data_IF_787071168679
#
_entry.id   IF_787071168679
#
_cell.length_a   1.000
_cell.length_b   1.000
_cell.length_c   1.000
_cell.angle_alpha   90.00
_cell.angle_beta   90.00
_cell.angle_gamma   90.00
#
_symmetry.space_group_name_H-M   'P 1'
#
loop_
_entity.id
_entity.type
_entity.pdbx_description
1 polymer ?
#
# COMPACT_ATOMS: atom_id res chain seq x y z
N UNK A 1 13.95 1.62 9.62
CA UNK A 1 13.14 2.31 10.08
C UNK A 1 11.66 1.36 9.28
N UNK A 2 11.86 0.29 8.82
CA UNK A 2 10.94 -0.86 9.34
C UNK A 2 11.02 -2.40 9.52
N UNK A 3 10.71 -2.85 10.36
CA UNK A 3 11.66 -3.93 11.04
C UNK A 3 9.93 -5.16 11.38
N UNK A 4 10.27 -6.23 10.38
CA UNK A 4 9.11 -7.09 10.61
C UNK A 4 9.55 -8.33 11.14
N UNK A 5 9.11 -9.18 11.71
CA UNK A 5 9.45 -10.31 12.64
C UNK A 5 8.59 -11.49 13.01
N UNK A 6 8.60 -12.32 12.18
CA UNK A 6 7.85 -13.44 12.15
C UNK A 6 6.20 -13.14 11.82
N UNK A 7 6.07 -12.27 10.62
CA UNK A 7 4.70 -11.83 10.06
C UNK A 7 3.89 -13.00 9.95
N UNK A 8 3.33 -13.43 10.32
CA UNK A 8 2.02 -14.04 9.78
C UNK A 8 0.79 -13.96 10.00
N UNK A 9 -0.27 -13.67 9.06
CA UNK A 9 -1.49 -13.13 8.43
C UNK A 9 -2.67 -14.24 8.22
N UNK A 10 -3.51 -14.49 8.76
CA UNK A 10 -4.76 -15.25 8.47
C UNK A 10 -5.54 -14.83 8.44
N UNK A 11 -6.28 -15.27 7.70
CA UNK A 11 -7.73 -14.91 6.81
C UNK A 11 -8.90 -15.94 7.56
N UNK A 12 -10.24 -15.45 8.24
CA UNK A 12 -10.82 -16.53 8.03
C UNK A 12 -11.87 -16.61 7.47
N UNK A 13 -12.21 -17.41 6.44
CA UNK A 13 -13.51 -17.53 5.56
C UNK A 13 -14.71 -18.62 6.61
N UNK A 14 -15.83 -18.53 6.62
CA UNK A 14 -16.68 -18.80 6.54
C UNK A 14 -17.88 -17.72 6.51
N UNK A 15 -19.57 -18.95 6.98
CA UNK A 15 -20.44 -18.30 7.14
C UNK A 15 -21.07 -17.46 8.25
N UNK A 16 -19.77 -16.57 8.78
CA UNK A 16 -20.20 -15.37 9.83
C UNK A 16 -20.40 -14.27 9.73
N UNK A 17 -20.70 -13.55 8.50
CA UNK A 17 -21.16 -12.40 8.50
C UNK A 17 -22.66 -12.23 8.45
N UNK A 18 -23.67 -13.54 8.32
CA UNK A 18 -25.00 -13.23 8.23
C UNK A 18 -25.85 -14.15 9.29
N UNK A 19 -25.04 -15.20 9.99
CA UNK A 19 -26.10 -15.82 10.46
C UNK A 19 -26.36 -15.81 12.15
N UNK A 20 -27.72 -15.73 12.48
CA UNK A 20 -28.19 -15.27 13.97
C UNK A 20 -27.53 -16.91 14.57
N UNK A 21 -27.64 -16.34 16.14
CA UNK A 21 -27.03 -17.14 17.36
C UNK A 21 -27.87 -18.09 16.94
N UNK A 22 -29.08 -18.32 16.72
CA UNK A 22 -29.63 -19.70 16.85
C UNK A 22 -29.21 -20.68 15.37
N UNK A 23 -28.91 -20.37 14.72
CA UNK A 23 -27.98 -20.83 13.28
C UNK A 23 -26.92 -21.25 13.70
N UNK A 24 -26.08 -20.51 14.46
CA UNK A 24 -24.82 -20.67 15.01
C UNK A 24 -24.69 -21.92 16.08
N UNK A 25 -25.49 -21.84 16.64
CA UNK A 25 -25.65 -23.58 17.78
C UNK A 25 -25.85 -24.41 16.74
N UNK A 26 -27.33 -24.27 15.59
CA UNK A 26 -27.79 -25.49 15.27
C UNK A 26 -26.47 -26.38 14.29
N UNK A 27 -25.66 -25.34 13.40
CA UNK A 27 -24.86 -25.62 12.28
C UNK A 27 -23.54 -25.74 13.37
N UNK A 28 -23.06 -25.81 14.37
CA UNK A 28 -21.91 -26.43 15.21
C UNK A 28 -22.36 -27.80 15.86
N UNK A 29 -24.05 -27.95 16.73
CA UNK A 29 -24.64 -29.61 16.84
C UNK A 29 -24.79 -30.06 15.94
N UNK A 30 -24.71 -29.93 13.89
CA UNK A 30 -25.14 -30.36 13.08
C UNK A 30 -23.65 -31.32 12.23
N UNK A 31 -23.12 -30.38 12.88
CA UNK A 31 -20.99 -30.86 12.22
C UNK A 31 -20.97 -29.69 10.80
N UNK A 32 -22.27 -28.80 10.49
CA UNK A 32 -22.24 -28.34 8.92
C UNK A 32 -21.27 -27.10 9.22
N UNK A 33 -20.33 -26.57 10.08
CA UNK A 33 -19.71 -25.81 10.54
C UNK A 33 -18.43 -25.57 9.65
N UNK A 34 -18.18 -25.04 8.84
CA UNK A 34 -17.30 -25.35 7.80
C UNK A 34 -16.22 -23.68 8.37
N UNK A 35 -15.30 -23.91 9.39
CA UNK A 35 -14.21 -22.44 9.65
C UNK A 35 -13.32 -22.63 8.13
N UNK A 36 -12.84 -22.28 7.50
CA UNK A 36 -12.06 -22.34 6.26
C UNK A 36 -10.83 -21.33 7.20
N UNK A 37 -9.66 -21.40 7.82
CA UNK A 37 -8.40 -20.76 7.64
C UNK A 37 -7.20 -20.65 6.47
N UNK A 38 -7.20 -19.35 6.09
CA UNK A 38 -6.20 -19.32 4.94
C UNK A 38 -5.29 -18.24 5.52
N UNK A 39 -4.08 -18.85 5.54
CA UNK A 39 -2.67 -17.95 6.02
C UNK A 39 -1.99 -17.26 4.62
N UNK A 40 -2.65 -16.03 4.34
CA UNK A 40 -2.28 -15.15 3.51
C UNK A 40 -0.47 -14.73 3.23
N UNK A 41 0.19 -14.95 4.54
CA UNK A 41 1.17 -14.84 4.90
C UNK A 41 1.87 -15.40 6.26
N UNK A 42 2.83 -16.19 6.14
CA UNK A 42 3.46 -17.15 7.14
C UNK A 42 4.90 -17.01 7.50
N UNK A 43 5.21 -16.21 8.44
CA UNK A 43 6.78 -15.97 8.98
C UNK A 43 7.96 -15.69 8.04
N UNK A 44 7.14 -14.34 7.81
CA UNK A 44 7.79 -13.20 6.92
C UNK A 44 8.93 -12.37 8.18
N UNK A 45 10.08 -12.47 7.45
CA UNK A 45 10.49 -11.37 8.80
C UNK A 45 11.75 -10.94 7.62
N UNK A 46 11.94 -9.11 7.46
CA UNK A 46 12.83 -8.62 7.24
C UNK A 46 13.31 -6.76 7.70
N UNK A 47 14.39 -6.47 7.00
CA UNK A 47 14.53 -4.93 8.13
C UNK A 47 14.95 -3.97 6.91
N UNK A 48 14.39 -3.12 6.77
CA UNK A 48 14.96 -1.67 6.04
C UNK A 48 15.63 -0.43 7.18
N UNK A 49 16.66 -0.48 6.61
CA UNK A 49 16.94 1.34 6.77
C UNK A 49 16.47 2.47 5.99
N UNK A 50 16.51 3.67 6.95
CA UNK A 50 16.57 4.76 6.00
C UNK A 50 17.03 5.13 4.75
N UNK A 51 16.41 4.99 3.72
CA UNK A 51 16.77 5.48 2.25
C UNK A 51 16.76 3.88 1.45
N UNK A 52 16.58 2.87 2.26
CA UNK A 52 16.34 1.70 1.44
C UNK A 52 14.80 1.62 0.60
N UNK A 53 14.80 1.18 -0.44
CA UNK A 53 13.85 0.62 -1.39
C UNK A 53 13.81 -0.97 -1.38
N UNK A 54 12.89 -1.29 -0.92
CA UNK A 54 11.85 -2.78 -0.81
C UNK A 54 11.56 -3.20 -2.65
N UNK A 55 11.92 -3.79 -3.41
CA UNK A 55 11.13 -4.63 -4.10
C UNK A 55 10.59 -5.58 -3.62
N UNK A 56 8.80 -5.88 -3.84
CA UNK A 56 8.32 -7.32 -3.28
C UNK A 56 7.88 -7.70 -4.42
N UNK A 57 8.27 -8.97 -4.72
CA UNK A 57 8.08 -10.03 -5.96
C UNK A 57 7.28 -11.49 -5.25
N UNK A 58 6.65 -11.57 -6.44
CA UNK A 58 6.10 -13.16 -6.36
C UNK A 58 4.72 -12.76 -7.50
N UNK A 59 4.21 -13.93 -7.49
CA UNK A 59 2.71 -14.48 -8.52
C UNK A 59 1.70 -13.69 -7.62
N UNK A 60 0.32 -13.68 -8.55
CA UNK A 60 -0.97 -13.25 -7.97
C UNK A 60 -1.12 -14.07 -6.56
N UNK A 61 -1.64 -13.82 -5.80
CA UNK A 61 -1.64 -14.52 -4.32
C UNK A 61 -0.64 -15.25 -3.65
N UNK A 62 0.65 -14.60 -4.20
CA UNK A 62 1.35 -14.38 -2.99
C UNK A 62 2.06 -14.00 -1.85
N UNK A 63 0.61 -13.15 -1.75
CA UNK A 63 0.61 -12.39 -0.07
C UNK A 63 0.72 -10.80 -0.08
N UNK A 64 1.42 -10.63 -1.26
CA UNK A 64 2.00 -9.08 -1.34
C UNK A 64 1.19 -7.68 -1.43
N UNK A 65 -0.18 -8.13 -1.07
CA UNK A 65 -1.09 -6.57 -1.05
C UNK A 65 -1.43 -6.95 0.58
N UNK A 66 -1.57 -8.21 1.12
CA UNK A 66 -1.90 -8.80 2.46
C UNK A 66 -0.92 -8.19 3.24
N UNK A 67 0.77 -8.11 2.65
CA UNK A 67 1.62 -7.98 3.95
C UNK A 67 1.45 -6.28 3.97
N UNK A 68 1.37 -5.72 2.85
CA UNK A 68 1.67 -4.43 2.30
C UNK A 68 0.41 -3.18 3.13
N UNK A 69 -1.01 -3.92 3.35
CA UNK A 69 -1.67 -3.62 4.22
C UNK A 69 -0.98 -3.75 6.14
N UNK A 70 -0.61 -4.74 6.26
CA UNK A 70 -0.03 -5.24 7.44
C UNK A 70 0.87 -3.90 7.64
N UNK A 71 2.15 -3.49 7.06
CA UNK A 71 3.03 -2.37 6.77
C UNK A 71 2.38 -1.18 6.87
N UNK A 72 1.30 -0.57 6.30
CA UNK A 72 0.94 0.67 6.28
C UNK A 72 -0.17 0.94 7.36
N UNK A 73 -0.38 -0.54 8.45
CA UNK A 73 -0.84 -0.67 9.53
C UNK A 73 -2.79 -0.67 9.47
N UNK A 74 -2.70 -0.65 7.89
CA UNK A 74 -4.45 -1.14 8.18
C UNK A 74 -4.99 -2.33 8.49
N UNK A 75 -3.71 -3.02 8.59
CA UNK A 75 -4.09 -4.98 8.86
C UNK A 75 -3.21 -5.05 10.27
N UNK A 76 -3.85 -5.24 11.48
CA UNK A 76 -2.89 -6.25 12.37
C UNK A 76 -2.50 -7.59 12.24
N UNK A 77 -1.37 -7.87 12.54
CA UNK A 77 -0.82 -9.21 12.16
C UNK A 77 -1.37 -10.12 12.72
N UNK A 78 -1.71 -11.24 12.56
CA UNK A 78 -1.95 -12.27 13.46
C UNK A 78 -1.01 -12.93 14.84
N UNK A 79 0.05 -13.34 13.85
CA UNK A 79 0.94 -13.29 14.82
C UNK A 79 2.62 -12.68 14.08
N UNK A 80 3.70 -12.31 15.13
CA UNK A 80 4.94 -11.48 14.66
C UNK A 80 4.41 -10.46 14.82
N UNK A 81 4.86 -9.54 14.85
CA UNK A 81 5.19 -7.86 14.80
C UNK A 81 5.97 -6.76 13.48
N UNK A 82 4.91 -6.24 13.13
CA UNK A 82 5.91 -4.95 12.31
C UNK A 82 6.16 -4.06 13.02
N UNK A 83 6.99 -2.96 12.96
CA UNK A 83 7.32 -1.99 13.78
C UNK A 83 7.80 -0.70 12.34
N UNK A 84 7.09 0.28 12.28
CA UNK A 84 7.80 1.39 11.27
C UNK A 84 7.63 2.39 12.26
N UNK A 85 8.86 3.32 11.76
CA UNK A 85 9.34 4.29 12.56
C UNK A 85 9.44 5.53 11.37
N UNK A 86 8.53 6.41 12.07
CA UNK A 86 7.78 7.77 10.72
C UNK A 86 6.36 7.76 9.97
N UNK A 87 5.80 8.38 9.62
CA UNK A 87 4.84 8.62 8.43
C UNK A 87 5.00 7.79 7.26
N UNK A 88 3.80 6.96 7.05
CA UNK A 88 3.80 6.18 6.28
C UNK A 88 2.90 7.19 4.92
N UNK A 89 3.22 6.94 4.20
CA UNK A 89 2.07 6.73 2.63
C UNK A 89 2.14 6.45 2.02
N UNK A 90 0.66 5.41 1.84
CA UNK A 90 0.37 4.04 0.62
C UNK A 90 -0.42 4.78 -0.30
N UNK A 91 0.12 4.87 -1.62
CA UNK A 91 -0.78 4.74 -2.92
C UNK A 91 -1.41 3.61 -3.50
N UNK A 92 -1.67 2.51 -2.52
CA UNK A 92 -1.91 1.59 -2.65
C UNK A 92 -3.49 1.49 -3.01
N UNK A 93 -4.11 2.63 -2.23
CA UNK A 93 -5.60 2.34 -2.26
C UNK A 93 -5.74 4.36 -2.18
N UNK A 94 -5.23 4.85 -3.16
CA UNK A 94 -5.22 6.29 -3.26
C UNK A 94 -6.65 6.80 -2.96
N UNK A 95 -7.64 6.41 -3.19
CA UNK A 95 -9.17 7.39 -3.32
C UNK A 95 -9.79 6.60 -1.81
N UNK A 96 -9.08 5.58 -0.94
CA UNK A 96 -9.48 5.16 0.14
C UNK A 96 -9.14 5.89 1.66
N UNK A 97 -10.24 6.37 2.40
CA UNK A 97 -10.31 7.42 2.96
C UNK A 97 -10.62 8.32 3.06
N UNK A 98 -11.40 8.79 1.83
CA UNK A 98 -12.20 9.91 1.26
C UNK A 98 -13.43 9.88 1.46
N UNK A 99 -14.32 10.76 2.57
CA UNK A 99 -15.88 11.28 2.61
C UNK A 99 -16.17 11.55 0.96
N UNK A 100 -17.15 11.20 0.46
CA UNK A 100 -17.95 11.23 -0.65
C UNK A 100 -18.49 12.38 -0.93
N UNK A 101 -19.42 12.92 0.54
CA UNK A 101 -20.36 13.68 1.31
C UNK A 101 -19.26 15.19 1.37
N UNK A 102 -17.67 15.33 1.98
CA UNK A 102 -17.33 16.70 2.13
C UNK A 102 -16.14 16.73 0.45
N UNK A 103 -16.29 18.34 1.10
CA UNK A 103 -15.89 19.10 -0.03
C UNK A 103 -14.35 18.44 -0.11
N UNK A 104 -13.41 19.22 -1.83
CA UNK A 104 -12.55 18.38 -1.90
C UNK A 104 -11.21 19.00 -0.94
N UNK A 105 -11.83 20.56 -0.56
CA UNK A 105 -10.89 21.01 0.56
C UNK A 105 -10.86 20.24 2.26
N UNK A 106 -12.46 19.90 2.15
CA UNK A 106 -12.21 19.00 3.64
C UNK A 106 -11.90 17.76 3.58
N UNK A 107 -11.48 17.33 2.32
CA UNK A 107 -10.94 15.67 2.34
C UNK A 107 -9.32 15.62 2.41
N UNK A 108 -8.93 17.24 1.63
CA UNK A 108 -7.10 17.50 1.74
C UNK A 108 -7.01 17.46 3.16
N UNK A 109 -7.44 18.01 4.41
CA UNK A 109 -7.19 17.70 5.81
C UNK A 109 -7.60 16.32 5.98
N UNK A 110 -9.07 16.27 6.06
CA UNK A 110 -9.06 14.76 6.45
C UNK A 110 -7.87 13.70 5.97
N UNK A 111 -7.75 13.75 4.99
CA UNK A 111 -6.03 12.94 4.41
C UNK A 111 -5.19 13.31 5.18
N UNK A 112 -4.79 14.39 5.31
CA UNK A 112 -3.44 14.92 6.07
C UNK A 112 -3.62 14.74 7.90
N UNK A 113 -4.79 14.59 8.39
CA UNK A 113 -5.16 14.11 9.09
C UNK A 113 -4.60 12.81 9.75
N UNK A 114 -5.28 12.28 8.86
CA UNK A 114 -5.09 10.33 8.82
C UNK A 114 -3.51 9.93 8.85
N UNK A 115 -2.79 10.91 8.04
CA UNK A 115 -1.13 10.54 7.62
C UNK A 115 -0.37 11.18 8.99
N UNK A 116 -1.34 11.58 9.74
CA UNK A 116 -0.79 12.26 10.86
C UNK A 116 -0.29 13.96 10.99
N UNK A 117 -0.79 14.25 10.04
CA UNK A 117 -0.35 15.93 9.80
C UNK A 117 -0.87 16.93 10.60
N UNK A 118 -0.65 17.73 11.28
CA UNK A 118 -1.44 18.84 11.71
C UNK A 118 -2.03 19.83 11.09
N UNK A 119 -3.04 20.21 11.15
CA UNK A 119 -3.54 21.31 10.88
C UNK A 119 -3.03 22.38 10.24
N UNK A 120 -1.84 23.32 11.15
CA UNK A 120 -0.79 24.42 10.48
C UNK A 120 0.20 23.75 9.51
N UNK A 121 0.05 22.71 9.61
CA UNK A 121 1.11 21.99 8.56
C UNK A 121 0.28 21.70 6.88
N UNK A 122 -0.76 21.01 6.94
CA UNK A 122 -1.77 21.08 5.86
C UNK A 122 -2.20 22.89 5.24
N UNK A 123 -2.10 23.82 6.37
CA UNK A 123 -2.68 24.72 5.70
C UNK A 123 -1.38 25.16 4.87
N UNK A 124 -0.31 25.30 5.18
CA UNK A 124 0.77 25.26 4.23
C UNK A 124 1.38 24.88 3.39
N UNK A 125 0.36 23.46 3.11
CA UNK A 125 0.33 22.56 2.03
C UNK A 125 -0.29 22.55 1.12
N UNK A 126 -1.71 23.39 1.81
CA UNK A 126 -2.97 23.09 0.78
C UNK A 126 -3.06 23.70 -0.75
N UNK A 127 -2.47 25.03 -0.68
CA UNK A 127 -2.42 25.26 -2.22
C UNK A 127 -1.82 24.67 -3.14
N UNK A 128 -0.55 24.42 -2.49
CA UNK A 128 0.48 23.78 -3.68
C UNK A 128 -0.01 21.91 -3.63
N UNK A 129 -0.65 21.73 -3.18
CA UNK A 129 -1.71 20.04 -2.97
C UNK A 129 -2.79 20.60 -4.50
N UNK A 130 -3.11 21.61 -4.22
CA UNK A 130 -4.94 21.28 -4.76
C UNK A 130 -3.95 21.97 -6.29
N UNK A 131 -3.00 23.10 -6.56
CA UNK A 131 -2.58 23.54 -7.42
C UNK A 131 -1.92 22.29 -8.35
N UNK A 132 -0.98 21.77 -7.29
CA UNK A 132 -0.50 20.20 -8.46
C UNK A 132 -1.80 19.65 -8.38
N UNK A 133 -2.90 19.23 -8.24
CA UNK A 133 -4.14 18.06 -8.72
C UNK A 133 -4.43 18.94 -10.09
N UNK A 134 -4.30 20.27 -9.93
CA UNK A 134 -5.48 20.64 -10.93
C UNK A 134 -6.48 20.93 -10.55
N UNK A 135 -6.51 21.27 -9.40
CA UNK A 135 -8.24 21.11 -8.76
C UNK A 135 -8.71 22.71 -7.89
N UNK A 136 -8.35 23.92 -8.54
CA UNK A 136 -8.66 24.92 -8.10
C UNK A 136 -9.97 25.65 -7.90
N UNK A 137 -10.68 24.87 -9.45
CA UNK A 137 -11.96 25.54 -9.42
C UNK A 137 -12.95 24.24 -8.64
N UNK A 138 -12.66 23.51 -8.13
CA UNK A 138 -13.65 22.16 -7.55
C UNK A 138 -13.19 21.94 -5.92
N UNK A 139 -12.84 23.35 -5.26
CA UNK A 139 -12.30 23.18 -4.12
C UNK A 139 -13.34 22.78 -2.95
N UNK A 140 -14.45 23.55 -3.72
CA UNK A 140 -15.79 23.41 -2.75
C UNK A 140 -16.79 22.35 -2.85
N UNK A 141 -16.46 22.01 -4.57
CA UNK A 141 -17.57 20.36 -4.63
C UNK A 141 -17.03 19.22 -3.91
N UNK A 142 -18.27 18.64 -3.37
CA UNK A 142 -18.51 17.52 -2.92
C UNK A 142 -17.07 16.42 -3.58
N UNK A 143 -16.42 15.63 -3.05
CA UNK A 143 -15.71 14.77 -3.42
C UNK A 143 -16.36 13.44 -4.21
N UNK A 144 -17.46 12.83 -3.84
CA UNK A 144 -18.20 12.57 -4.88
C UNK A 144 -18.46 12.91 -6.50
N UNK A 145 -18.38 13.72 -6.50
CA UNK A 145 -19.08 14.46 -8.42
C UNK A 145 -17.74 14.50 -8.73
N UNK A 146 -16.32 14.24 -8.35
CA UNK A 146 -15.25 14.34 -9.13
C UNK A 146 -15.23 13.01 -10.14
N UNK A 147 -14.53 13.02 -11.34
CA UNK A 147 -14.17 12.08 -12.11
C UNK A 147 -13.35 11.58 -11.14
N UNK A 148 -13.02 9.78 -11.74
CA UNK A 148 -12.02 9.21 -10.92
C UNK A 148 -10.77 9.49 -11.36
N UNK A 149 -10.35 10.25 -12.68
CA UNK A 149 -9.14 10.68 -12.54
C UNK A 149 -8.53 12.32 -11.89
N UNK A 150 -9.60 12.78 -11.34
CA UNK A 150 -9.40 14.09 -10.86
C UNK A 150 -9.55 13.57 -9.34
N UNK A 151 -10.00 12.12 -9.02
CA UNK A 151 -9.91 12.01 -7.23
C UNK A 151 -8.58 11.42 -7.28
N UNK A 152 -8.06 10.55 -8.25
CA UNK A 152 -6.57 9.88 -8.24
C UNK A 152 -5.24 10.61 -8.25
N UNK A 153 -5.72 12.32 -8.80
CA UNK A 153 -4.84 13.67 -8.38
C UNK A 153 -4.81 13.46 -6.92
N UNK A 154 -6.15 14.20 -6.77
CA UNK A 154 -6.09 14.87 -5.06
C UNK A 154 -5.03 14.21 -4.36
N UNK A 155 -5.70 12.55 -4.56
CA UNK A 155 -5.28 11.53 -3.81
C UNK A 155 -3.25 11.26 -4.01
N UNK A 156 -3.28 11.36 -4.94
CA UNK A 156 -1.49 11.19 -5.28
C UNK A 156 -0.96 12.36 -4.81
N UNK A 157 -1.24 13.84 -5.13
CA UNK A 157 -0.88 15.46 -4.70
C UNK A 157 -1.17 15.43 -3.34
N UNK A 158 -1.71 14.76 -2.15
CA UNK A 158 -1.11 14.67 -1.39
C UNK A 158 -0.66 13.80 -0.26
N UNK A 159 -0.53 12.55 -0.90
CA UNK A 159 0.41 11.76 -0.92
C UNK A 159 1.89 11.98 -0.92
N UNK A 160 1.90 12.53 -1.85
CA UNK A 160 3.70 12.86 -3.02
C UNK A 160 4.14 14.56 -2.23
N UNK A 161 3.05 15.28 -1.79
CA UNK A 161 3.73 16.62 -1.77
C UNK A 161 3.95 16.45 0.36
N UNK A 162 3.06 16.16 0.94
CA UNK A 162 4.08 16.18 2.58
C UNK A 162 5.06 15.15 2.80
N UNK A 163 5.82 14.86 1.60
CA UNK A 163 7.14 14.14 1.77
C UNK A 163 7.17 13.12 3.42
N UNK A 164 6.51 11.92 3.44
CA UNK A 164 6.61 11.15 4.20
C UNK A 164 7.87 10.05 4.48
N UNK A 165 8.22 9.57 5.49
CA UNK A 165 9.28 9.13 6.03
C UNK A 165 9.38 7.55 4.96
N UNK A 166 8.20 7.04 4.98
CA UNK A 166 8.39 5.61 4.46
C UNK A 166 7.04 6.17 3.30
N UNK A 167 7.68 5.31 1.68
CA UNK A 167 6.44 5.33 0.94
C UNK A 167 6.26 3.83 0.12
N UNK A 168 5.09 4.05 0.26
CA UNK A 168 4.42 2.38 -0.57
C UNK A 168 3.97 2.58 -2.07
N UNK A 169 4.23 2.20 -2.95
CA UNK A 169 4.22 2.15 -4.12
C UNK A 169 3.25 0.67 -4.45
N UNK A 170 2.06 0.26 -4.65
CA UNK A 170 1.67 -0.54 -5.78
C UNK A 170 1.41 -0.32 -7.14
N UNK A 171 2.28 -1.01 -8.13
CA UNK A 171 2.47 -1.12 -9.73
C UNK A 171 2.20 0.13 -9.81
N UNK A 172 1.51 1.02 -9.75
CA UNK A 172 1.84 2.69 -10.25
C UNK A 172 2.16 3.33 -9.91
N UNK A 173 3.61 4.28 -10.43
CA UNK A 173 4.67 5.21 -10.35
C UNK A 173 3.62 6.13 -10.93
N UNK A 174 2.66 6.25 -11.49
CA UNK A 174 1.98 7.43 -12.14
C UNK A 174 0.52 7.09 -12.17
N UNK A 175 0.13 7.97 -11.80
CA UNK A 175 -1.60 8.03 -11.67
C UNK A 175 -2.23 9.51 -13.28
N UNK A 176 -3.37 9.24 -12.72
CA UNK A 176 -4.01 10.13 -14.05
C UNK A 176 -4.06 9.84 -15.08
N UNK A 177 -4.60 10.72 -16.04
CA UNK A 177 -4.26 11.00 -17.45
C UNK A 177 -3.32 12.00 -17.95
N UNK A 178 -2.92 11.79 -19.50
CA UNK A 178 -2.09 12.27 -20.12
C UNK A 178 -1.53 13.24 -19.37
N UNK A 179 -1.75 14.15 -19.35
CA UNK A 179 -0.11 15.48 -18.76
C UNK A 179 0.27 15.20 -17.18
N UNK A 180 -1.07 14.99 -16.36
CA UNK A 180 -0.95 14.36 -15.06
C UNK A 180 0.16 12.96 -15.25
N UNK A 181 -0.12 12.22 -15.83
CA UNK A 181 0.57 11.28 -15.97
C UNK A 181 2.05 11.24 -15.93
N UNK A 182 2.33 12.06 -16.89
CA UNK A 182 3.94 12.73 -16.96
C UNK A 182 4.38 13.51 -15.52
N UNK A 183 3.69 14.75 -14.99
CA UNK A 183 3.42 15.10 -13.77
C UNK A 183 3.86 14.31 -12.91
N UNK A 184 2.78 13.14 -12.44
CA UNK A 184 3.04 12.41 -11.30
C UNK A 184 4.73 11.91 -11.68
N UNK A 185 4.42 11.01 -12.14
CA UNK A 185 5.61 10.05 -12.55
C UNK A 185 7.03 10.73 -12.52
N UNK A 186 7.29 12.33 -13.20
CA UNK A 186 8.19 13.32 -12.58
C UNK A 186 8.55 13.80 -11.00
N UNK A 187 7.43 14.09 -10.12
CA UNK A 187 7.19 13.97 -8.59
C UNK A 187 8.18 12.50 -8.06
N UNK A 188 7.25 11.47 -8.78
CA UNK A 188 7.69 10.23 -8.03
C UNK A 188 9.00 10.27 -8.35
N UNK A 189 9.92 10.51 -9.67
CA UNK A 189 11.06 10.12 -9.82
C UNK A 189 12.08 11.32 -8.58
N UNK A 190 11.48 12.45 -8.34
CA UNK A 190 11.83 13.36 -7.72
C UNK A 190 12.02 12.50 -6.37
N UNK A 191 11.25 11.98 -5.52
CA UNK A 191 11.17 11.39 -4.36
C UNK A 191 12.30 10.79 -4.10
N UNK A 192 12.11 9.79 -5.15
CA UNK A 192 13.07 8.49 -5.00
C UNK A 192 14.29 8.67 -5.00
N UNK A 193 14.85 10.14 -5.72
CA UNK A 193 16.19 10.33 -6.23
C UNK A 193 16.62 11.49 -4.58
N UNK A 194 15.32 11.61 -3.87
CA UNK A 194 15.65 12.34 -2.11
C UNK A 194 16.04 11.35 -1.46
N UNK A 195 15.76 9.58 -1.60
CA UNK A 195 16.11 9.04 -0.75
C UNK A 195 15.64 8.61 -0.13
N UNK A 196 13.85 8.64 0.09
CA UNK A 196 13.01 8.04 0.62
C UNK A 196 12.91 7.05 0.71
N UNK A 197 12.42 6.37 2.13
CA UNK A 197 12.45 5.03 2.41
C UNK A 197 11.25 4.51 1.92
N UNK A 198 11.05 2.89 0.84
CA UNK A 198 9.81 3.25 0.19
C UNK A 198 9.95 1.30 0.12
N UNK A 199 8.95 1.15 -0.90
CA UNK A 199 8.47 -0.44 -0.68
C UNK A 199 7.64 0.08 -2.03
N UNK A 200 8.24 -1.43 -3.26
CA UNK A 200 7.27 -1.27 -4.75
C UNK A 200 6.88 -2.35 -4.58
N UNK A 201 5.59 -2.72 -4.90
CA UNK A 201 5.46 -3.60 -5.94
C UNK A 201 4.67 -3.33 -7.11
N UNK A 202 5.62 -4.56 -7.82
CA UNK A 202 5.09 -4.41 -8.93
C UNK A 202 5.49 -5.92 -9.99
N UNK A 203 4.98 -6.10 -11.11
CA UNK A 203 4.96 -7.30 -11.84
C UNK A 203 6.21 -7.25 -12.94
N UNK A 204 6.52 -6.03 -12.89
CA UNK A 204 7.75 -5.94 -13.85
C UNK A 204 9.42 -6.44 -13.04
N UNK A 205 10.08 -6.85 -13.49
CA UNK A 205 11.35 -7.34 -12.59
C UNK A 205 12.25 -6.07 -13.17
N UNK A 206 12.35 -5.69 -14.42
CA UNK A 206 13.16 -4.44 -14.93
C UNK A 206 13.06 -3.04 -13.95
N UNK A 207 11.46 -2.91 -13.56
CA UNK A 207 11.35 -1.79 -12.20
C UNK A 207 12.09 -1.98 -11.43
N UNK A 208 11.50 -3.48 -10.83
CA UNK A 208 11.81 -3.68 -9.62
C UNK A 208 13.78 -3.30 -9.43
N UNK A 209 15.10 -3.91 -10.13
CA UNK A 209 15.86 -3.68 -10.82
C UNK A 209 16.47 -2.43 -10.87
N UNK A 210 15.65 -1.19 -11.45
CA UNK A 210 16.30 -0.50 -11.82
C UNK A 210 16.13 0.79 -10.51
N UNK A 211 14.71 0.53 -9.47
CA UNK A 211 14.42 1.52 -8.59
C UNK A 211 14.81 0.80 -7.25
N UNK A 212 14.94 -0.32 -7.21
CA UNK A 212 15.11 -1.35 -5.50
C UNK A 212 16.53 -1.57 -5.27
N UNK A 213 16.92 -1.57 -4.00
CA UNK A 213 18.36 -1.90 -3.57
C UNK A 213 17.76 -3.07 -2.75
N UNK A 214 17.00 -3.58 -2.35
CA UNK A 214 16.40 -4.65 -1.52
C UNK A 214 15.50 -5.39 -2.08
N UNK A 215 15.02 -7.14 -2.05
CA UNK A 215 14.00 -7.59 -2.58
C UNK A 215 13.50 -8.47 -1.90
N UNK A 216 12.30 -8.77 -1.88
CA UNK A 216 11.79 -9.59 -0.81
C UNK A 216 10.86 -10.56 -2.07
N UNK A 217 10.95 -11.96 -1.58
CA UNK A 217 10.51 -12.63 -2.87
C UNK A 217 9.02 -13.71 -2.18
N UNK A 218 8.29 -13.36 -2.47
CA UNK A 218 7.13 -14.37 -1.83
C UNK A 218 6.48 -15.18 -2.66
N UNK A 219 6.14 -16.31 -2.52
CA UNK A 219 5.14 -17.35 -3.35
C UNK A 219 4.23 -18.05 -1.83
N UNK A 220 3.04 -17.77 -2.42
CA UNK A 220 1.64 -18.76 -1.63
C UNK A 220 2.19 -18.24 -0.13
N UNK A 221 2.04 -17.25 0.37
CA UNK A 221 2.60 -16.43 1.62
C UNK A 221 3.47 -16.57 2.52
N UNK A 222 4.51 -17.36 1.83
CA UNK A 222 6.03 -17.60 2.43
C UNK A 222 6.81 -16.69 1.94
N UNK A 223 8.34 -16.49 2.22
CA UNK A 223 9.12 -15.94 1.97
C UNK A 223 10.10 -16.89 1.74
N UNK A 224 10.54 -16.68 0.11
CA UNK A 224 11.09 -17.53 -0.60
C UNK A 224 13.30 -17.19 -0.35
N UNK A 225 12.89 -15.87 -0.43
CA UNK A 225 13.99 -15.08 -0.23
C UNK A 225 14.24 -13.63 0.02
N UNK A 226 14.93 -12.71 0.35
CA UNK A 226 15.42 -11.49 1.23
C UNK A 226 16.69 -11.39 0.72
N UNK A 227 16.66 -10.22 0.24
CA UNK A 227 18.38 -9.67 -0.02
C UNK A 227 18.35 -8.76 -1.39
N UNK A 228 19.78 -8.48 -1.53
CA UNK A 228 19.88 -7.55 -2.50
C UNK A 228 19.13 -7.91 -4.24
N UNK A 229 19.18 -6.58 -4.23
CA UNK A 229 18.11 -6.83 -5.81
C UNK A 229 18.50 -7.68 -6.89
N UNK A 230 19.62 -7.25 -7.25
CA UNK A 230 20.20 -8.55 -8.10
C UNK A 230 19.97 -9.88 -7.79
N UNK A 231 20.11 -10.28 -6.82
CA UNK A 231 20.68 -11.85 -6.69
C UNK A 231 19.24 -12.30 -6.76
N UNK A 232 18.59 -11.99 -5.63
CA UNK A 232 16.99 -12.35 -5.17
C UNK A 232 16.23 -12.26 -6.68
N UNK A 233 16.30 -11.30 -7.66
CA UNK A 233 15.36 -11.00 -8.60
C UNK A 233 16.00 -12.51 -10.07
N UNK A 234 17.84 -12.80 -9.88
CA UNK A 234 17.96 -13.31 -10.90
C UNK A 234 17.51 -15.12 -10.11
N UNK A 235 17.21 -15.28 -9.17
CA UNK A 235 16.68 -16.13 -8.22
C UNK A 235 15.35 -16.29 -8.70
N UNK A 236 14.49 -15.54 -8.53
CA UNK A 236 13.17 -15.38 -8.88
C UNK A 236 12.69 -15.77 -10.11
N UNK A 237 13.54 -14.90 -11.39
CA UNK A 237 13.42 -15.95 -13.00
C UNK A 237 13.55 -16.78 -13.23
N UNK A 238 14.97 -17.39 -12.67
CA UNK A 238 15.20 -18.88 -12.85
C UNK A 238 14.11 -19.72 -11.98
N UNK A 239 13.53 -19.61 -11.08
CA UNK A 239 12.36 -20.33 -10.72
C UNK A 239 11.11 -19.83 -11.53
N UNK A 240 10.99 -18.79 -12.16
CA UNK A 240 9.69 -18.66 -13.11
C UNK A 240 9.49 -19.23 -14.32
N UNK A 241 11.09 -19.76 -14.97
CA UNK A 241 11.34 -20.18 -15.78
C UNK A 241 11.55 -21.32 -15.91
N UNK A 242 11.49 -22.47 -14.19
CA UNK A 242 10.80 -23.77 -14.55
C UNK A 242 9.31 -23.88 -13.97
N UNK A 243 8.56 -23.40 -13.67
CA UNK A 243 6.67 -23.75 -13.28
C UNK A 243 6.08 -23.19 -14.79
N UNK A 244 7.20 -22.91 -15.73
CA UNK A 244 6.47 -22.66 -17.51
C UNK A 244 6.54 -24.22 -18.29
#
# INVERSE_FOLDING_TARGET
IIRAEGVSIRYITGDFKDIGLKEYVLRKLTGNYQVKEFWADWDVTFELEKGDMLGIVGTNGAGKSTLLKAISGIMVPTRGKIQTNGTVAALLELTSGFDGDLTVRENTYLRGALLGYTRAFMDQMYDEIISFAELQDFQERPFKQLSSGMKSRLAFSIASLVNPDILILDEVLSVGDGSFRQKSGNKMREILANGVTGILVSHSIDQVRELCNKVLWLDHGKQMDFGGTQEVCDRYEAFMQRKK
#
